data_IF_813431749154
#
_entry.id   IF_813431749154
#
_cell.length_a   1.000
_cell.length_b   1.000
_cell.length_c   1.000
_cell.angle_alpha   90.00
_cell.angle_beta   90.00
_cell.angle_gamma   90.00
#
_symmetry.space_group_name_H-M   'P 1'
#
loop_
_entity.id
_entity.type
_entity.pdbx_description
1 polymer ?
#
# COMPACT_ATOMS: atom_id res chain seq x y z
N UNK A 1 35.54 -33.22 -10.31
CA UNK A 1 33.63 -32.31 -10.16
C UNK A 1 33.01 -32.02 -8.52
N UNK A 2 33.32 -31.02 -8.35
CA UNK A 2 33.08 -30.79 -6.58
C UNK A 2 31.74 -30.30 -6.41
N UNK A 3 30.56 -31.32 -6.12
CA UNK A 3 29.60 -30.63 -6.06
C UNK A 3 29.84 -29.99 -4.76
N UNK A 4 29.24 -28.73 -5.31
CA UNK A 4 28.94 -27.56 -4.11
C UNK A 4 28.15 -27.23 -3.05
N UNK A 5 28.09 -28.28 -2.54
CA UNK A 5 27.31 -28.06 -1.15
C UNK A 5 26.90 -26.67 -0.40
N UNK A 6 26.27 -25.91 -1.36
CA UNK A 6 25.95 -24.44 -0.98
C UNK A 6 24.86 -24.44 -0.07
N UNK A 7 24.74 -24.99 0.91
CA UNK A 7 23.81 -25.25 2.03
C UNK A 7 24.66 -25.63 4.15
N UNK A 8 25.68 -24.92 3.83
CA UNK A 8 26.44 -25.20 4.83
C UNK A 8 25.70 -24.04 6.02
N UNK A 9 25.39 -24.81 7.18
CA UNK A 9 25.17 -24.30 8.67
C UNK A 9 24.65 -22.91 8.60
N UNK A 10 23.60 -22.14 8.20
CA UNK A 10 22.46 -21.15 8.14
C UNK A 10 21.30 -21.62 7.69
N UNK A 11 20.30 -21.51 8.60
CA UNK A 11 19.05 -21.73 8.13
C UNK A 11 18.83 -21.09 6.40
N UNK A 12 18.17 -21.32 5.77
CA UNK A 12 17.53 -20.21 4.65
C UNK A 12 16.32 -19.60 4.95
N UNK A 13 16.63 -18.72 5.51
CA UNK A 13 15.98 -17.03 6.08
C UNK A 13 15.54 -16.43 4.29
N UNK A 14 14.17 -16.33 4.30
CA UNK A 14 14.22 -14.91 3.37
C UNK A 14 13.12 -13.88 4.27
N UNK A 15 13.72 -12.92 4.11
CA UNK A 15 13.41 -11.69 5.08
C UNK A 15 11.89 -11.26 4.19
N UNK A 16 10.90 -10.67 4.81
CA UNK A 16 10.41 -10.34 4.33
C UNK A 16 10.07 -8.82 4.27
N UNK A 17 9.99 -8.01 3.14
CA UNK A 17 10.52 -6.53 3.02
C UNK A 17 8.98 -5.83 3.37
N UNK A 18 8.58 -5.62 4.94
CA UNK A 18 7.78 -5.09 5.31
C UNK A 18 8.90 -3.84 6.60
N UNK A 19 7.97 -2.74 6.24
CA UNK A 19 8.57 -1.84 7.70
C UNK A 19 7.32 -1.10 7.52
N UNK A 20 7.51 -0.49 8.95
CA UNK A 20 6.42 0.60 9.55
C UNK A 20 6.93 1.83 9.19
N UNK A 21 6.17 2.75 8.72
CA UNK A 21 6.60 4.46 8.49
C UNK A 21 6.40 5.19 9.97
N UNK A 22 6.71 6.26 10.21
CA UNK A 22 6.79 7.04 11.27
C UNK A 22 4.69 7.26 11.90
N UNK A 23 4.55 6.93 10.58
CA UNK A 23 2.93 7.50 10.80
C UNK A 23 1.78 5.88 11.57
N UNK A 24 2.65 5.03 11.57
CA UNK A 24 2.76 3.59 11.42
C UNK A 24 1.93 2.66 10.70
N UNK A 25 1.45 3.05 9.73
CA UNK A 25 1.61 2.48 8.30
C UNK A 25 2.74 1.38 7.46
N UNK A 26 2.27 0.52 7.40
CA UNK A 26 3.21 -0.96 6.93
C UNK A 26 3.22 -0.84 5.45
N UNK A 27 4.54 -0.64 4.83
CA UNK A 27 5.02 -0.60 3.39
C UNK A 27 5.65 -1.80 3.14
N UNK A 28 5.27 -2.27 1.84
CA UNK A 28 6.12 -2.82 1.32
C UNK A 28 7.59 -2.24 0.40
N UNK A 29 8.66 -3.43 0.66
CA UNK A 29 10.14 -3.26 -0.20
C UNK A 29 10.59 -1.67 0.33
N UNK A 30 11.34 -0.86 -0.45
CA UNK A 30 11.81 0.37 0.43
C UNK A 30 10.93 1.83 -0.17
N UNK A 31 9.62 1.09 -0.60
CA UNK A 31 9.31 2.14 -1.24
C UNK A 31 7.95 3.00 -0.21
N UNK A 32 6.95 3.23 -1.27
CA UNK A 32 5.60 4.14 -0.58
C UNK A 32 4.40 3.00 -0.66
N UNK A 33 4.78 2.04 -0.99
CA UNK A 33 3.64 1.14 -1.77
C UNK A 33 2.70 0.44 -0.82
N UNK A 34 1.85 0.84 -0.17
CA UNK A 34 1.31 -0.19 1.57
C UNK A 34 1.38 -1.68 1.15
N UNK A 35 0.98 -1.87 2.65
CA UNK A 35 1.00 -3.54 2.50
C UNK A 35 -0.96 -4.15 2.13
N UNK A 36 -1.74 -2.82 2.49
CA UNK A 36 -3.09 -3.14 2.41
C UNK A 36 -2.92 -3.56 1.05
N UNK A 37 -2.47 -3.11 0.10
CA UNK A 37 -3.01 -2.78 -1.44
C UNK A 37 -2.45 -3.67 -2.37
N UNK A 38 -1.33 -4.58 -2.22
CA UNK A 38 -0.89 -6.20 -2.02
C UNK A 38 -2.02 -6.95 -2.21
N UNK A 39 -1.89 -6.72 -0.21
CA UNK A 39 -3.05 -7.69 -0.36
C UNK A 39 -4.32 -8.09 -0.54
N UNK A 40 -4.63 -6.81 -0.59
CA UNK A 40 -6.08 -6.58 -1.74
C UNK A 40 -6.29 -7.22 -3.20
N UNK A 41 -5.44 -6.82 -4.18
CA UNK A 41 -4.96 -6.90 -5.14
C UNK A 41 -4.75 -8.53 -5.20
N UNK A 42 -4.11 -9.16 -4.05
CA UNK A 42 -4.16 -10.97 -4.00
C UNK A 42 -5.58 -11.42 -4.28
N UNK A 43 -5.77 -10.90 -3.38
CA UNK A 43 -7.43 -11.27 -2.93
C UNK A 43 -8.45 -11.13 -3.75
N UNK A 44 -8.04 -10.15 -4.47
CA UNK A 44 -9.03 -9.73 -5.78
C UNK A 44 -8.57 -10.91 -6.99
N UNK A 45 -7.83 -11.84 -6.54
CA UNK A 45 -6.98 -13.26 -7.81
C UNK A 45 -6.01 -12.46 -8.45
N UNK A 46 -5.23 -11.25 -8.28
CA UNK A 46 -4.04 -11.05 -9.52
C UNK A 46 -3.19 -11.50 -8.53
N UNK A 47 -2.38 -12.71 -10.04
CA UNK A 47 -1.43 -13.02 -9.29
C UNK A 47 0.34 -11.96 -9.00
N UNK A 48 1.38 -12.05 -8.06
CA UNK A 48 2.24 -11.62 -8.10
C UNK A 48 2.75 -10.70 -9.25
N UNK A 49 2.91 -11.08 -10.20
CA UNK A 49 3.51 -10.67 -11.57
C UNK A 49 2.20 -9.36 -12.06
N UNK A 50 1.06 -9.81 -11.83
CA UNK A 50 0.10 -8.87 -12.42
C UNK A 50 0.12 -7.32 -11.65
N UNK A 51 0.63 -7.76 -10.04
CA UNK A 51 0.44 -7.10 -9.12
C UNK A 51 1.99 -5.88 -9.35
N UNK A 52 2.92 -6.45 -9.75
CA UNK A 52 3.99 -5.47 -10.12
C UNK A 52 3.94 -4.45 -11.82
N UNK A 53 3.02 -5.12 -12.07
CA UNK A 53 2.50 -4.42 -13.70
C UNK A 53 1.62 -2.96 -12.69
N UNK A 54 0.93 -2.99 -11.43
CA UNK A 54 0.11 -2.63 -11.25
C UNK A 54 1.14 -1.51 -10.12
N UNK A 55 2.17 -2.27 -9.84
CA UNK A 55 2.75 -1.50 -8.62
C UNK A 55 4.41 -1.10 -9.24
N UNK A 56 4.94 -1.04 -10.52
CA UNK A 56 6.49 -0.89 -10.71
C UNK A 56 7.66 -0.14 -9.93
N UNK A 57 7.15 0.54 -8.40
CA UNK A 57 7.62 0.19 -7.28
C UNK A 57 8.55 -0.63 -6.74
N UNK A 58 7.76 -2.00 -7.24
CA UNK A 58 8.17 -3.77 -6.12
C UNK A 58 8.62 -4.07 -7.07
N UNK A 59 9.50 -4.80 -6.65
CA UNK A 59 10.31 -6.06 -6.64
C UNK A 59 9.11 -7.66 -6.51
N UNK A 60 9.45 -8.46 -7.89
CA UNK A 60 9.11 -9.29 -7.61
C UNK A 60 8.80 -10.43 -6.77
N UNK A 61 10.24 -10.35 -6.64
CA UNK A 61 10.53 -11.16 -4.85
C UNK A 61 9.75 -11.02 -3.54
N UNK A 62 9.58 -9.68 -3.31
CA UNK A 62 9.36 -8.67 -2.41
C UNK A 62 7.51 -9.21 -2.52
N UNK A 63 7.17 -9.02 -3.38
CA UNK A 63 5.88 -9.54 -3.62
C UNK A 63 5.53 -10.79 -3.15
N UNK A 64 6.14 -12.13 -3.71
CA UNK A 64 6.28 -13.40 -3.42
C UNK A 64 6.26 -13.28 -1.86
N UNK A 65 7.73 -12.84 -1.34
CA UNK A 65 7.70 -12.63 0.30
C UNK A 65 6.49 -12.67 0.95
N UNK A 66 6.10 -11.19 0.94
CA UNK A 66 4.85 -10.69 1.45
C UNK A 66 3.80 -11.48 1.65
N UNK A 67 3.34 -12.63 -0.08
CA UNK A 67 2.10 -12.69 -0.12
C UNK A 67 2.18 -14.13 1.04
N UNK A 68 3.34 -14.57 0.66
CA UNK A 68 3.76 -16.07 1.60
C UNK A 68 3.57 -15.60 3.26
N UNK A 69 4.23 -14.49 3.11
CA UNK A 69 3.59 -14.24 4.98
C UNK A 69 2.41 -13.81 5.41
N UNK A 70 1.58 -13.08 4.49
CA UNK A 70 0.10 -12.97 4.55
C UNK A 70 -0.57 -14.41 4.62
N UNK A 71 0.11 -15.17 3.50
CA UNK A 71 -1.24 -16.58 3.82
C UNK A 71 -0.33 -17.00 5.12
N UNK A 72 0.92 -16.93 6.09
CA UNK A 72 0.93 -17.67 6.95
C UNK A 72 0.03 -17.03 8.29
N UNK A 73 0.30 -15.74 7.86
CA UNK A 73 -0.25 -14.92 8.92
C UNK A 73 -1.47 -14.03 9.09
N UNK A 74 -2.57 -14.89 8.34
CA UNK A 74 -3.64 -14.53 7.39
C UNK A 74 -4.84 -13.50 8.86
N UNK A 75 -5.24 -13.79 10.06
CA UNK A 75 -5.37 -13.25 10.96
C UNK A 75 -4.99 -12.30 11.68
N UNK A 76 -3.84 -12.07 11.40
CA UNK A 76 -3.00 -10.82 12.03
C UNK A 76 -2.99 -9.55 11.26
N UNK A 77 -2.84 -10.36 9.92
CA UNK A 77 -2.98 -8.98 8.98
C UNK A 77 -4.23 -8.46 8.89
N UNK A 78 -5.28 -9.30 8.37
CA UNK A 78 -6.53 -8.98 7.95
C UNK A 78 -6.88 -8.22 9.76
N UNK A 79 -6.87 -8.51 10.80
CA UNK A 79 -7.02 -7.45 11.96
C UNK A 79 -5.79 -5.85 11.85
N UNK A 80 -4.75 -6.13 11.34
CA UNK A 80 -4.22 -5.04 11.02
C UNK A 80 -5.37 -4.22 10.37
N UNK A 81 -5.58 -4.58 9.09
CA UNK A 81 -6.16 -4.01 7.84
C UNK A 81 -7.61 -3.53 8.65
N UNK A 82 -8.06 -4.00 9.11
CA UNK A 82 -9.80 -3.84 9.41
C UNK A 82 -9.59 -2.23 10.83
N UNK A 83 -8.21 -2.74 11.40
CA UNK A 83 -8.00 -1.01 12.40
C UNK A 83 -7.77 0.15 11.08
N UNK A 84 -6.89 -0.01 10.24
CA UNK A 84 -6.30 0.90 9.13
C UNK A 84 -8.04 1.68 8.67
N UNK A 85 -8.53 0.41 8.57
CA UNK A 85 -10.31 0.79 7.27
C UNK A 85 -11.10 1.93 8.55
N UNK A 86 -11.42 1.14 9.98
CA UNK A 86 -11.89 2.08 10.88
C UNK A 86 -11.15 3.86 11.30
N UNK A 87 -10.08 3.64 11.23
CA UNK A 87 -9.25 4.61 11.14
C UNK A 87 -9.24 5.57 10.32
N UNK A 88 -9.29 5.34 9.03
CA UNK A 88 -9.34 6.07 7.71
C UNK A 88 -11.34 6.53 7.27
N UNK A 89 -11.80 5.20 7.89
CA UNK A 89 -13.27 5.79 8.33
C UNK A 89 -13.62 7.10 9.40
N UNK A 90 -13.25 6.68 10.24
CA UNK A 90 -13.11 8.53 11.18
C UNK A 90 -12.72 9.72 10.33
N UNK A 91 -11.40 9.36 10.10
CA UNK A 91 -10.69 10.79 9.27
C UNK A 91 -11.41 10.74 7.55
N UNK A 92 -12.18 10.06 7.10
CA UNK A 92 -13.22 10.40 6.17
C UNK A 92 -14.58 11.60 6.50
N UNK A 93 -15.11 10.89 7.45
CA UNK A 93 -16.19 11.34 8.16
C UNK A 93 -15.65 12.80 8.78
N UNK A 94 -14.80 12.92 9.27
CA UNK A 94 -14.44 14.34 9.73
C UNK A 94 -14.09 14.99 9.06
N UNK A 95 -13.29 14.84 8.07
CA UNK A 95 -13.03 15.28 6.80
C UNK A 95 -14.21 15.85 5.81
N UNK A 96 -15.40 15.02 5.70
CA UNK A 96 -16.45 15.54 5.05
C UNK A 96 -17.29 16.38 5.86
N UNK A 97 -17.32 15.90 7.19
CA UNK A 97 -18.09 17.12 7.62
C UNK A 97 -17.60 18.66 8.12
N UNK A 98 -16.40 19.06 8.11
CA UNK A 98 -15.54 20.13 7.91
C UNK A 98 -15.40 20.52 6.33
N UNK A 99 -15.48 20.01 5.78
CA UNK A 99 -15.29 20.43 3.78
C UNK A 99 -16.22 21.27 3.95
N UNK A 100 -15.64 22.49 3.17
CA UNK A 100 -16.64 23.65 2.68
C UNK A 100 -17.43 22.96 1.56
N UNK A 101 -19.26 23.59 1.30
CA UNK A 101 -19.23 23.08 0.01
C UNK A 101 -18.79 23.44 -1.29
N UNK A 102 -18.85 22.32 -2.16
CA UNK A 102 -18.58 22.61 -3.61
C UNK A 102 -18.28 23.63 -4.15
N UNK A 103 -18.05 24.63 -4.61
CA UNK A 103 -17.83 25.39 -4.80
C UNK A 103 -18.66 25.72 -6.61
N UNK A 104 -19.36 26.53 -6.73
CA UNK A 104 -19.98 26.72 -7.75
C UNK A 104 -19.25 27.01 -9.41
N UNK A 105 -19.55 26.90 -10.30
CA UNK A 105 -18.70 27.03 -11.46
C UNK A 105 -18.59 28.59 -11.38
N UNK A 106 -19.79 29.63 -11.09
CA UNK A 106 -19.23 30.99 -11.42
C UNK A 106 -18.34 30.86 -9.90
N UNK A 107 -17.75 30.61 -8.97
CA UNK A 107 -17.44 30.74 -8.03
C UNK A 107 -15.98 30.49 -8.31
N UNK A 108 -15.86 29.62 -8.78
CA UNK A 108 -14.45 28.92 -9.52
C UNK A 108 -13.71 30.07 -10.16
N UNK A 109 -14.96 30.41 -11.51
CA UNK A 109 -14.44 31.69 -12.44
C UNK A 109 -14.12 32.93 -11.80
N UNK A 110 -14.86 33.23 -10.74
CA UNK A 110 -14.53 34.64 -10.31
C UNK A 110 -13.39 34.14 -9.54
N UNK A 111 -13.05 33.25 -8.74
CA UNK A 111 -11.83 33.08 -8.32
C UNK A 111 -10.65 33.31 -9.13
N UNK A 112 -10.47 32.38 -10.19
CA UNK A 112 -9.75 32.00 -11.36
C UNK A 112 -9.52 33.68 -12.02
N UNK A 113 -9.96 34.73 -12.05
CA UNK A 113 -10.24 36.17 -12.91
C UNK A 113 -9.72 36.61 -11.47
N UNK A 114 -10.02 36.20 -10.12
CA UNK A 114 -9.10 37.07 -9.10
C UNK A 114 -7.56 37.05 -8.97
N UNK A 115 -7.35 35.78 -9.62
CA UNK A 115 -6.41 35.29 -9.54
C UNK A 115 -5.09 35.61 -10.90
N UNK A 116 -5.88 36.86 -11.72
CA UNK A 116 -4.81 36.81 -12.95
C UNK A 116 -5.43 35.62 -14.37
N UNK A 117 -6.05 34.15 -14.07
CA UNK A 117 -6.12 33.73 -14.78
C UNK A 117 -7.47 33.81 -16.03
N UNK A 118 -7.02 33.75 -17.16
CA UNK A 118 -7.68 34.24 -18.64
C UNK A 118 -8.17 32.90 -18.45
N UNK A 119 -9.52 32.42 -18.12
CA UNK A 119 -10.54 31.36 -18.55
C UNK A 119 -11.43 31.93 -19.68
#
# INVERSE_FOLDING_TARGET
MKFMTILADQPLTLAVPLHQDPTGVVRVGKGRVMLEVVIYAYQQGEPPEGIIEMYPALELGDVYAVIAYYLAHRPEVDEYWRRCDEEAAVVRKRTEASQPPIPTKEELLARARAKGLNL
#
